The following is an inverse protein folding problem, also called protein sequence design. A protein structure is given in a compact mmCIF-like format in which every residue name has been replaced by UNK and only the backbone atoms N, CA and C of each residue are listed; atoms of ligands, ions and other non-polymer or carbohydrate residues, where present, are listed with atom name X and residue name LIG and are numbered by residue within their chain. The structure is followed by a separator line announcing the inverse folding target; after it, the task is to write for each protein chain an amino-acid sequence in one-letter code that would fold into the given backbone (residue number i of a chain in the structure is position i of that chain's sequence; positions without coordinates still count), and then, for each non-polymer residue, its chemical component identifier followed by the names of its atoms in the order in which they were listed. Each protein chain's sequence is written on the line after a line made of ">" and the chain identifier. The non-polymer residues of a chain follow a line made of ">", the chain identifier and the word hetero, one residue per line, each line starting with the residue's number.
data_IF_981238917206
#
_entry.id   IF_981238917206
#
_cell.length_a   1.000
_cell.length_b   1.000
_cell.length_c   1.000
_cell.angle_alpha   90.00
_cell.angle_beta   90.00
_cell.angle_gamma   90.00
#
_symmetry.space_group_name_H-M   'P 1'
#
loop_
_entity.id
_entity.type
_entity.pdbx_description
1 polymer ?
#
# COMPACT_ATOMS: atom_id res chain seq x y z
N UNK A 1 38.04 39.77 21.24
CA UNK A 1 37.45 38.99 21.55
C UNK A 1 35.88 39.04 21.59
N UNK A 2 35.50 39.87 21.78
CA UNK A 2 34.01 40.40 22.34
C UNK A 2 33.26 39.99 20.59
N UNK A 3 33.78 40.61 20.11
CA UNK A 3 33.05 40.92 18.19
C UNK A 3 33.09 39.26 17.86
N UNK A 4 33.98 38.25 18.11
CA UNK A 4 33.12 37.15 17.70
C UNK A 4 33.04 36.31 18.45
N UNK A 5 32.72 36.71 19.92
CA UNK A 5 31.82 36.33 20.59
C UNK A 5 30.07 36.69 20.40
N UNK A 6 30.10 37.89 20.09
CA UNK A 6 28.96 38.10 19.77
C UNK A 6 28.21 38.02 18.46
N UNK A 7 29.02 37.74 17.79
CA UNK A 7 28.36 37.27 16.22
C UNK A 7 28.22 36.31 16.85
N UNK A 8 28.97 35.00 17.41
CA UNK A 8 28.34 33.60 17.97
C UNK A 8 27.27 33.54 18.54
N UNK A 9 26.78 34.39 19.00
CA UNK A 9 25.49 34.63 20.03
C UNK A 9 24.55 34.70 19.07
N UNK A 10 24.90 35.86 18.34
CA UNK A 10 23.70 36.36 17.14
C UNK A 10 23.32 35.55 16.36
N UNK A 11 24.41 34.07 15.70
CA UNK A 11 24.04 33.06 15.04
C UNK A 11 23.60 32.03 15.64
N UNK A 12 23.30 31.61 17.15
CA UNK A 12 22.36 31.25 17.87
C UNK A 12 21.33 31.63 18.02
N UNK A 13 21.06 33.17 18.01
CA UNK A 13 19.77 33.40 18.49
C UNK A 13 18.83 33.19 17.06
N UNK A 14 19.76 33.41 16.07
CA UNK A 14 19.18 33.44 14.31
C UNK A 14 18.47 31.94 14.17
N UNK A 15 19.78 31.13 14.55
CA UNK A 15 19.24 29.57 14.34
C UNK A 15 18.21 28.73 14.71
N UNK A 16 17.19 29.67 16.03
CA UNK A 16 16.28 28.63 16.34
C UNK A 16 15.36 29.68 15.99
N UNK A 17 14.95 31.03 15.13
CA UNK A 17 13.19 31.64 15.35
C UNK A 17 13.58 31.52 13.37
N UNK A 18 14.38 32.03 12.74
CA UNK A 18 14.41 32.12 11.34
C UNK A 18 15.16 31.89 10.08
N UNK A 19 15.04 30.50 8.96
CA UNK A 19 15.77 30.54 7.92
C UNK A 19 14.91 31.23 6.94
N UNK A 20 14.06 32.49 7.08
CA UNK A 20 13.35 32.63 5.83
C UNK A 20 12.47 34.55 6.83
N UNK A 21 13.04 34.89 7.03
CA UNK A 21 13.06 36.46 7.92
C UNK A 21 14.18 37.18 8.17
N UNK A 22 14.23 38.50 7.72
CA UNK A 22 14.56 39.56 7.08
C UNK A 22 15.92 40.25 8.27
N UNK A 23 16.29 39.56 9.21
CA UNK A 23 17.21 39.71 10.36
C UNK A 23 18.28 38.55 10.65
N UNK A 24 19.00 38.05 9.50
CA UNK A 24 19.74 36.84 9.75
C UNK A 24 21.33 38.21 9.87
N UNK A 25 21.77 37.53 10.91
CA UNK A 25 23.08 38.39 11.23
C UNK A 25 23.97 38.32 10.23
N UNK A 26 24.00 37.80 8.65
CA UNK A 26 24.93 37.56 7.63
C UNK A 26 24.10 38.65 6.70
N UNK A 27 22.91 39.22 6.73
CA UNK A 27 21.75 39.82 5.38
C UNK A 27 22.39 41.53 5.94
N UNK A 28 22.71 41.66 7.06
CA UNK A 28 23.00 43.06 7.78
C UNK A 28 24.12 43.23 8.48
N UNK A 29 25.04 42.59 8.65
CA UNK A 29 26.34 42.29 9.68
C UNK A 29 26.88 43.89 10.19
N UNK A 30 26.89 43.34 11.10
CA UNK A 30 27.90 45.18 12.26
C UNK A 30 29.22 45.14 11.86
N UNK A 31 29.80 46.43 11.27
CA UNK A 31 30.90 46.40 11.04
C UNK A 31 32.28 46.01 11.85
N UNK A 32 31.70 46.01 12.76
CA UNK A 32 32.57 44.96 13.92
C UNK A 32 32.92 43.21 13.24
N UNK A 33 31.77 42.85 12.56
CA UNK A 33 31.96 41.44 12.00
C UNK A 33 32.47 41.25 11.26
N UNK A 34 32.68 42.17 10.40
CA UNK A 34 33.55 41.74 8.93
C UNK A 34 34.99 41.50 8.52
N UNK A 35 35.50 41.30 9.44
CA UNK A 35 36.63 40.67 9.93
C UNK A 35 36.83 39.20 9.90
N UNK A 36 35.28 38.66 10.31
CA UNK A 36 35.11 37.12 10.60
C UNK A 36 34.19 36.84 9.31
N UNK A 37 33.65 37.23 8.63
CA UNK A 37 32.96 36.82 7.50
C UNK A 37 33.86 37.68 6.07
N UNK A 38 33.84 35.99 5.27
CA UNK A 38 34.13 36.14 3.88
C UNK A 38 32.99 36.25 3.26
N UNK A 39 32.89 37.58 2.47
CA UNK A 39 32.05 37.59 1.57
C UNK A 39 32.37 36.71 0.24
N UNK A 40 31.86 35.69 0.20
CA UNK A 40 32.25 34.60 -1.72
C UNK A 40 32.14 35.62 -2.74
N UNK A 41 32.39 35.36 -3.15
CA UNK A 41 32.78 36.24 -4.78
C UNK A 41 31.02 36.11 -4.79
N UNK A 42 30.44 37.07 -5.70
CA UNK A 42 29.19 37.29 -5.80
C UNK A 42 29.00 35.90 -7.07
N UNK A 43 28.93 34.66 -6.78
CA UNK A 43 28.30 33.61 -7.46
C UNK A 43 27.21 33.42 -7.27
N UNK A 44 25.97 33.50 -7.96
CA UNK A 44 24.32 33.31 -7.77
C UNK A 44 24.59 32.05 -7.31
N UNK A 45 23.95 32.17 -5.90
CA UNK A 45 23.23 30.87 -5.05
C UNK A 45 22.40 30.38 -5.53
N UNK A 46 22.99 28.46 -6.35
CA UNK A 46 22.27 27.52 -6.93
C UNK A 46 21.99 26.73 -5.56
N UNK A 47 21.21 26.53 -5.01
CA UNK A 47 20.36 25.66 -4.23
C UNK A 47 21.30 24.10 -4.24
N UNK A 48 21.75 23.66 -3.19
CA UNK A 48 22.65 22.10 -3.74
C UNK A 48 21.71 21.27 -3.88
N UNK A 49 20.15 21.60 -3.96
CA UNK A 49 19.26 20.59 -4.83
C UNK A 49 19.10 20.93 -6.50
N UNK A 50 19.87 22.12 -6.58
CA UNK A 50 19.77 22.50 -8.00
C UNK A 50 21.19 22.10 -8.52
N UNK A 51 22.23 22.15 -7.79
CA UNK A 51 23.63 21.39 -8.30
C UNK A 51 23.54 19.82 -8.50
N UNK A 52 22.36 19.38 -9.10
CA UNK A 52 22.76 18.25 -9.92
C UNK A 52 23.91 18.39 -10.98
N UNK A 53 25.07 18.30 -10.30
CA UNK A 53 26.33 18.52 -11.78
C UNK A 53 26.54 16.62 -11.68
N UNK A 54 25.36 16.35 -13.17
CA UNK A 54 26.20 15.37 -13.46
C UNK A 54 27.05 15.05 -14.16
N UNK A 55 27.92 14.33 -12.95
CA UNK A 55 29.45 13.70 -13.66
C UNK A 55 29.50 12.94 -15.32
N UNK A 56 28.47 12.29 -15.30
CA UNK A 56 28.12 11.33 -16.21
C UNK A 56 28.14 12.35 -17.65
N UNK A 57 29.10 11.60 -18.84
CA UNK A 57 29.07 12.27 -20.10
C UNK A 57 29.10 11.20 -21.19
N UNK A 58 29.18 11.85 -22.18
CA UNK A 58 28.90 10.67 -23.52
C UNK A 58 30.42 9.95 -23.88
N UNK A 59 31.17 10.89 -23.10
CA UNK A 59 32.45 10.22 -23.03
C UNK A 59 32.90 9.39 -21.63
N UNK A 60 32.05 9.90 -20.58
CA UNK A 60 32.38 8.34 -19.28
C UNK A 60 30.84 8.12 -18.85
N UNK A 61 29.95 7.52 -19.60
CA UNK A 61 28.86 7.12 -19.34
C UNK A 61 28.71 6.64 -18.34
N UNK A 62 29.05 6.48 -16.93
CA UNK A 62 29.27 5.82 -16.01
C UNK A 62 28.86 7.22 -14.61
N UNK A 63 27.87 7.23 -13.62
CA UNK A 63 27.99 8.42 -12.84
C UNK A 63 29.06 8.34 -12.07
N UNK A 64 29.57 6.71 -11.48
CA UNK A 64 30.13 6.60 -10.31
C UNK A 64 31.49 5.75 -10.99
N UNK A 65 32.15 6.58 -11.78
CA UNK A 65 33.71 6.12 -12.12
C UNK A 65 34.41 6.54 -11.47
N UNK A 66 35.12 5.55 -11.18
CA UNK A 66 36.69 5.73 -10.35
C UNK A 66 37.83 6.75 -10.26
N UNK A 67 37.35 7.69 -11.50
CA UNK A 67 38.58 8.51 -11.67
C UNK A 67 37.59 9.84 -11.85
N UNK A 68 36.02 10.20 -11.75
CA UNK A 68 34.75 10.89 -11.71
C UNK A 68 34.46 11.27 -10.03
N UNK A 69 34.33 10.81 -9.66
CA UNK A 69 33.25 10.75 -8.30
C UNK A 69 33.97 10.58 -7.01
N UNK A 70 34.79 11.14 -6.15
CA UNK A 70 34.77 10.47 -4.94
C UNK A 70 33.42 11.14 -4.37
N UNK A 71 32.55 9.96 -3.62
CA UNK A 71 31.48 10.27 -3.14
C UNK A 71 32.18 10.17 -2.15
N UNK A 72 32.10 11.37 -0.70
CA UNK A 72 32.28 11.56 0.48
C UNK A 72 31.01 11.05 1.36
N UNK A 73 30.05 10.58 1.16
CA UNK A 73 28.75 10.52 1.77
C UNK A 73 27.76 9.79 0.61
N UNK A 74 27.32 8.15 0.96
CA UNK A 74 26.47 7.35 0.28
C UNK A 74 25.06 7.87 1.21
N UNK A 75 23.93 8.17 0.58
CA UNK A 75 22.51 8.01 0.85
C UNK A 75 21.87 6.73 2.15
N UNK A 76 22.36 5.71 1.91
CA UNK A 76 22.07 4.55 3.22
C UNK A 76 22.90 5.67 4.34
N UNK A 77 23.70 6.14 4.48
CA UNK A 77 24.45 6.79 5.64
C UNK A 77 23.58 7.69 6.14
N UNK A 78 22.64 7.95 5.88
CA UNK A 78 21.63 8.96 6.23
C UNK A 78 20.67 7.71 7.02
N UNK A 79 20.28 6.26 7.17
CA UNK A 79 20.04 5.57 8.00
C UNK A 79 20.81 5.47 8.98
N UNK A 80 22.15 5.58 9.36
CA UNK A 80 23.15 5.31 10.33
C UNK A 80 22.99 6.69 10.66
N UNK A 81 22.61 7.94 10.83
CA UNK A 81 22.86 9.54 11.41
C UNK A 81 21.07 9.42 11.80
N UNK A 82 20.45 8.62 11.20
CA UNK A 82 19.10 8.70 11.78
C UNK A 82 19.35 7.24 12.98
N UNK A 83 20.07 6.49 13.17
CA UNK A 83 20.06 5.64 14.57
C UNK A 83 21.23 6.20 15.30
N UNK A 84 22.03 7.23 14.89
CA UNK A 84 22.84 7.63 15.88
C UNK A 84 22.27 9.01 16.47
N UNK A 85 20.98 9.69 15.89
CA UNK A 85 20.72 10.32 16.61
C UNK A 85 18.97 9.62 17.77
N UNK A 86 19.18 8.88 17.59
CA UNK A 86 18.45 8.15 18.42
C UNK A 86 18.90 7.11 19.62
N UNK A 87 20.04 7.36 19.27
CA UNK A 87 20.95 6.63 19.97
C UNK A 87 20.52 6.80 21.80
N UNK A 88 20.21 5.28 22.56
CA UNK A 88 19.66 5.93 24.28
C UNK A 88 19.12 4.47 24.08
N UNK A 89 18.65 4.58 25.72
CA UNK A 89 18.37 3.73 26.15
C UNK A 89 16.38 3.70 25.97
N UNK A 90 16.09 3.07 25.23
CA UNK A 90 14.71 3.01 25.15
C UNK A 90 13.87 2.51 26.18
N UNK A 91 13.08 2.89 27.00
CA UNK A 91 12.17 2.15 27.95
C UNK A 91 10.73 2.26 27.54
N UNK A 92 10.15 1.31 26.65
CA UNK A 92 8.91 0.98 26.51
C UNK A 92 7.76 0.51 27.54
N UNK A 93 6.52 0.87 27.54
CA UNK A 93 5.88 0.59 28.80
C UNK A 93 4.68 0.62 28.29
N UNK A 94 3.42 -0.45 28.76
CA UNK A 94 2.49 -0.37 28.05
C UNK A 94 1.37 1.02 29.14
N UNK A 95 0.71 1.77 28.30
CA UNK A 95 0.27 2.86 28.72
C UNK A 95 -1.14 2.94 28.75
N UNK A 96 -1.64 1.50 28.15
CA UNK A 96 -3.12 1.05 28.29
C UNK A 96 -3.53 0.98 29.64
N UNK A 97 -2.16 -0.06 30.45
CA UNK A 97 -2.37 -0.84 32.14
C UNK A 97 -1.99 0.65 32.73
N UNK A 98 -3.80 1.25 33.32
CA UNK A 98 -3.02 2.26 33.96
C UNK A 98 -1.62 2.03 35.44
N UNK A 99 -2.15 0.65 35.58
CA UNK A 99 -1.70 0.44 36.72
C UNK A 99 0.30 0.39 36.60
N UNK A 100 0.66 -0.27 35.62
CA UNK A 100 1.69 -0.44 35.09
C UNK A 100 2.30 1.02 34.90
N UNK A 101 1.38 1.90 34.39
CA UNK A 101 1.77 3.30 33.99
C UNK A 101 2.33 3.99 35.12
N UNK A 102 1.36 3.68 36.07
CA UNK A 102 1.80 4.65 37.58
C UNK A 102 2.90 4.25 38.13
N UNK A 103 3.06 2.30 38.68
CA UNK A 103 4.12 2.32 39.19
C UNK A 103 5.39 2.85 38.17
N UNK A 104 5.99 2.87 36.86
CA UNK A 104 6.69 2.80 36.27
C UNK A 104 7.15 4.33 36.79
N UNK A 105 5.99 5.28 36.30
CA UNK A 105 6.16 6.48 36.49
C UNK A 105 6.77 6.49 38.13
N UNK A 106 5.83 6.21 39.03
CA UNK A 106 6.68 6.34 40.52
C UNK A 106 8.17 5.39 40.82
N UNK A 107 8.26 4.57 39.63
CA UNK A 107 9.58 3.93 39.98
C UNK A 107 10.77 5.23 39.52
N UNK A 108 10.58 6.01 37.82
CA UNK A 108 11.28 6.88 37.52
C UNK A 108 11.51 8.02 38.44
N UNK A 109 10.17 8.48 38.79
CA UNK A 109 10.89 9.39 39.87
C UNK A 109 11.59 9.25 41.27
N UNK A 110 11.57 8.12 41.76
CA UNK A 110 12.28 7.39 42.79
C UNK A 110 13.69 7.29 42.46
N UNK A 111 14.11 7.29 41.22
CA UNK A 111 15.05 7.20 39.97
C UNK A 111 15.57 5.72 40.31
N UNK A 112 14.52 4.84 40.43
CA UNK A 112 14.68 3.39 40.49
C UNK A 112 14.51 2.49 38.58
N UNK A 113 15.09 1.68 38.29
CA UNK A 113 14.44 0.72 37.28
C UNK A 113 13.46 0.32 37.48
N UNK A 114 11.98 0.11 36.32
CA UNK A 114 11.44 -0.27 36.26
C UNK A 114 11.25 -1.36 35.84
N UNK A 115 11.84 -2.38 37.15
CA UNK A 115 12.38 -3.93 36.63
C UNK A 115 10.70 -4.93 36.22
N UNK A 116 11.30 -5.66 35.50
CA UNK A 116 9.89 -6.45 34.58
C UNK A 116 8.93 -5.80 34.55
N UNK A 117 8.52 -4.17 34.37
CA UNK A 117 7.21 -3.75 33.81
C UNK A 117 8.08 -2.55 32.81
N UNK A 118 8.73 -2.67 32.35
CA UNK A 118 9.71 -1.90 31.06
C UNK A 118 10.91 -2.55 30.45
N UNK A 119 10.30 -2.59 29.02
CA UNK A 119 11.17 -3.44 27.89
C UNK A 119 11.99 -2.37 27.48
N UNK A 120 13.35 -3.04 27.70
CA UNK A 120 14.51 -2.55 27.00
C UNK A 120 15.36 -2.37 25.57
N UNK A 121 14.94 -1.14 25.22
CA UNK A 121 15.52 -1.43 23.34
C UNK A 121 16.63 -0.56 23.19
N UNK A 122 17.37 -1.30 22.72
CA UNK A 122 18.69 -1.13 22.66
C UNK A 122 19.07 -1.07 21.45
N UNK A 123 17.81 -1.35 20.18
CA UNK A 123 17.70 -1.23 18.66
C UNK A 123 18.62 -0.34 18.00
N UNK A 124 19.00 0.77 17.96
CA UNK A 124 19.77 2.07 17.68
C UNK A 124 21.59 1.33 17.81
N UNK A 125 21.64 1.08 19.14
CA UNK A 125 23.03 0.91 19.32
C UNK A 125 23.35 -0.54 18.29
N UNK A 126 22.61 -1.89 18.24
CA UNK A 126 22.82 -2.73 17.45
C UNK A 126 22.65 -2.69 16.11
N UNK A 127 21.86 -1.70 15.41
CA UNK A 127 21.85 -1.54 14.91
C UNK A 127 23.25 -0.49 13.77
N UNK A 128 23.75 0.29 14.42
CA UNK A 128 25.25 0.71 14.13
C UNK A 128 26.19 -0.11 14.13
N UNK A 129 26.16 -1.47 14.83
CA UNK A 129 27.25 -3.04 14.12
C UNK A 129 26.78 -3.27 12.99
N UNK A 130 25.41 -3.51 12.83
CA UNK A 130 25.34 -4.03 11.48
C UNK A 130 25.34 -2.99 10.40
N UNK A 131 25.16 -1.85 10.44
CA UNK A 131 25.73 -0.72 9.60
C UNK A 131 27.14 -1.61 8.95
N UNK A 132 28.40 -1.37 9.72
CA UNK A 132 29.68 -2.24 9.19
C UNK A 132 29.25 -3.36 8.60
N UNK A 133 28.89 -4.55 9.21
CA UNK A 133 28.76 -5.88 8.73
C UNK A 133 28.43 -5.89 7.39
N UNK A 134 26.77 -4.87 7.11
CA UNK A 134 26.37 -4.70 5.72
C UNK A 134 26.74 -3.77 4.74
N UNK A 135 27.87 -3.13 4.83
CA UNK A 135 28.26 -1.50 4.23
C UNK A 135 28.16 -1.79 2.60
N UNK A 136 28.79 -3.30 2.75
CA UNK A 136 28.69 -3.62 1.09
C UNK A 136 27.72 -3.80 0.29
N UNK A 137 26.70 -4.41 0.99
CA UNK A 137 25.19 -4.56 0.70
C UNK A 137 24.94 -3.26 0.29
N UNK A 138 24.75 -2.38 1.26
CA UNK A 138 24.45 -1.19 0.83
C UNK A 138 24.72 -0.03 0.01
N UNK A 139 25.96 -0.24 -0.29
CA UNK A 139 26.85 0.51 -1.57
C UNK A 139 26.31 -0.24 -2.35
N UNK A 140 26.20 -1.44 -2.60
CA UNK A 140 26.27 -2.32 -3.84
C UNK A 140 24.27 -2.04 -4.33
N UNK A 141 23.37 -1.57 -2.89
CA UNK A 141 21.85 -1.27 -3.31
C UNK A 141 21.88 0.23 -3.54
N UNK A 142 22.65 1.20 -3.12
CA UNK A 142 22.78 3.00 -3.41
C UNK A 142 23.19 2.67 -4.95
N UNK A 143 23.96 2.41 -5.52
CA UNK A 143 24.87 2.30 -6.66
C UNK A 143 24.34 1.93 -7.55
N UNK A 144 23.77 0.80 -7.63
CA UNK A 144 22.48 0.28 -8.46
C UNK A 144 21.66 0.80 -8.52
N UNK A 145 20.98 1.59 -7.65
CA UNK A 145 19.49 2.53 -7.84
C UNK A 145 20.36 3.92 -8.79
N UNK A 146 21.04 3.97 -8.14
CA UNK A 146 21.59 5.81 -9.05
C UNK A 146 22.06 5.24 -10.16
N UNK A 147 22.53 4.52 -10.57
CA UNK A 147 22.96 4.09 -11.88
C UNK A 147 21.89 3.44 -12.78
N UNK A 148 21.08 2.74 -12.42
CA UNK A 148 19.52 2.52 -13.21
C UNK A 148 18.93 3.41 -13.22
N UNK A 149 18.65 4.62 -12.36
CA UNK A 149 18.22 5.79 -12.53
C UNK A 149 18.79 6.67 -13.60
N UNK A 150 20.04 6.87 -13.35
CA UNK A 150 20.53 7.99 -14.11
C UNK A 150 20.31 7.29 -15.87
N UNK A 151 21.06 5.73 -16.06
CA UNK A 151 21.04 5.23 -17.48
C UNK A 151 19.53 5.29 -17.52
N UNK A 152 18.49 5.11 -17.20
CA UNK A 152 17.10 5.50 -17.26
C UNK A 152 16.85 6.24 -17.28
N UNK A 153 17.20 7.59 -16.72
CA UNK A 153 16.65 8.90 -17.02
C UNK A 153 17.03 9.23 -18.97
N UNK A 154 18.57 8.71 -19.26
CA UNK A 154 19.24 9.08 -20.75
C UNK A 154 18.24 8.37 -21.61
N UNK A 155 17.37 7.36 -21.60
CA UNK A 155 16.90 6.25 -22.40
C UNK A 155 15.00 7.46 -22.41
N UNK A 156 15.57 7.85 -21.86
CA UNK A 156 14.18 8.70 -21.69
C UNK A 156 14.22 10.35 -22.23
N UNK A 157 15.64 10.82 -22.32
CA UNK A 157 15.92 12.26 -22.62
C UNK A 157 15.40 12.31 -24.00
N UNK A 158 14.81 13.14 -23.94
CA UNK A 158 13.93 13.35 -25.52
C UNK A 158 12.70 13.30 -25.72
N UNK A 159 11.73 12.57 -24.71
CA UNK A 159 10.31 12.08 -25.19
C UNK A 159 9.40 13.03 -24.35
N UNK A 160 10.35 14.41 -24.48
CA UNK A 160 8.75 15.87 -24.03
C UNK A 160 8.74 15.67 -22.69
N UNK A 161 8.20 16.58 -22.41
CA UNK A 161 7.80 17.21 -20.61
C UNK A 161 6.46 16.59 -20.51
N UNK A 162 6.09 15.40 -20.83
CA UNK A 162 4.72 15.06 -20.84
C UNK A 162 4.51 14.04 -19.75
N UNK A 163 3.44 12.76 -19.89
CA UNK A 163 3.17 11.74 -18.86
C UNK A 163 3.70 10.45 -20.03
N UNK A 164 5.17 10.13 -19.95
CA UNK A 164 5.69 9.13 -21.07
C UNK A 164 5.41 7.92 -21.00
N UNK A 165 4.84 7.04 -21.57
CA UNK A 165 4.37 5.80 -22.04
C UNK A 165 5.23 5.54 -22.90
N UNK A 166 5.67 4.19 -22.37
CA UNK A 166 7.63 3.56 -22.38
C UNK A 166 6.61 2.95 -23.67
N UNK A 167 7.62 2.62 -24.99
CA UNK A 167 7.36 1.87 -25.92
C UNK A 167 8.13 0.58 -25.62
N UNK A 168 7.63 -0.81 -26.90
CA UNK A 168 7.85 -2.17 -26.13
C UNK A 168 9.58 -1.84 -26.27
N UNK A 169 10.13 -1.24 -27.12
CA UNK A 169 11.85 -1.36 -27.51
C UNK A 169 12.22 -0.73 -25.90
N UNK A 170 11.82 0.47 -25.67
CA UNK A 170 12.21 1.43 -24.35
C UNK A 170 11.42 0.44 -22.98
N UNK A 171 10.76 -0.20 -23.10
CA UNK A 171 10.65 -1.11 -22.08
C UNK A 171 12.14 -2.71 -21.69
N UNK A 172 12.31 -2.76 -23.28
CA UNK A 172 13.50 -3.73 -23.32
C UNK A 172 14.79 -3.13 -23.02
N UNK A 173 15.27 -2.03 -23.24
CA UNK A 173 16.11 -1.23 -22.94
C UNK A 173 16.14 -1.18 -21.90
N UNK A 174 15.10 -0.85 -20.92
CA UNK A 174 15.09 -0.43 -19.59
C UNK A 174 15.78 -1.62 -18.92
N UNK A 175 15.23 -2.90 -19.14
CA UNK A 175 15.23 -3.83 -18.67
C UNK A 175 16.26 -4.79 -19.21
N UNK A 176 17.31 -4.34 -19.89
CA UNK A 176 18.43 -4.79 -19.90
C UNK A 176 19.36 -3.65 -19.20
N UNK A 177 18.94 -1.96 -19.02
CA UNK A 177 19.88 -1.52 -18.17
C UNK A 177 19.96 -1.56 -16.98
N UNK A 178 18.90 -2.57 -16.30
CA UNK A 178 18.40 -3.18 -15.29
C UNK A 178 18.98 -4.16 -14.38
N UNK A 179 19.14 -5.17 -15.70
CA UNK A 179 20.01 -5.97 -15.70
C UNK A 179 21.47 -5.52 -15.46
N UNK A 180 22.35 -5.07 -16.57
CA UNK A 180 23.52 -4.51 -16.63
C UNK A 180 24.18 -4.09 -15.04
N UNK A 181 23.78 -3.32 -14.66
CA UNK A 181 23.77 -2.14 -13.46
C UNK A 181 23.59 -3.03 -12.40
N UNK A 182 22.85 -4.34 -12.38
CA UNK A 182 22.66 -5.12 -11.09
C UNK A 182 23.60 -6.16 -11.18
N UNK A 183 24.38 -6.25 -12.22
CA UNK A 183 25.20 -7.34 -12.26
C UNK A 183 26.48 -6.74 -11.78
N UNK A 184 26.83 -5.32 -12.50
CA UNK A 184 27.98 -4.70 -12.36
C UNK A 184 27.94 -4.46 -10.42
N UNK A 185 26.86 -4.07 -10.02
CA UNK A 185 27.08 -3.42 -8.54
C UNK A 185 27.41 -4.94 -7.99
N UNK A 186 27.12 -5.77 -7.88
CA UNK A 186 27.14 -7.26 -7.05
C UNK A 186 28.67 -7.26 -7.51
N UNK A 187 29.18 -7.24 -8.96
CA UNK A 187 30.69 -7.69 -9.10
C UNK A 187 31.14 -6.37 -8.05
N UNK A 188 30.94 -5.40 -8.41
CA UNK A 188 31.99 -4.23 -8.06
C UNK A 188 32.17 -4.21 -6.58
N UNK A 189 31.41 -4.75 -5.90
CA UNK A 189 31.34 -4.17 -3.99
C UNK A 189 31.19 -6.06 -3.56
N UNK A 190 31.84 -6.72 -4.54
CA UNK A 190 31.72 -8.15 -4.17
C UNK A 190 30.56 -8.84 -3.71
N UNK A 191 29.45 -8.70 -3.59
CA UNK A 191 28.44 -9.16 -2.55
C UNK A 191 27.13 -10.38 -4.03
N UNK A 192 27.41 -11.50 -2.83
CA UNK A 192 26.76 -12.14 -3.24
C UNK A 192 25.21 -12.51 -2.98
N UNK A 193 24.45 -13.69 -3.34
CA UNK A 193 23.11 -13.87 -2.97
C UNK A 193 22.88 -13.53 -1.49
N UNK A 194 23.85 -14.47 -0.93
CA UNK A 194 23.48 -14.44 0.55
C UNK A 194 23.95 -13.21 1.59
N UNK A 195 24.93 -12.04 1.41
CA UNK A 195 25.22 -11.59 1.84
C UNK A 195 23.99 -10.14 1.58
N UNK A 196 23.48 -10.35 0.19
CA UNK A 196 22.02 -8.86 0.00
C UNK A 196 20.91 -9.76 0.89
N UNK A 197 20.69 -10.93 0.97
CA UNK A 197 19.31 -11.38 1.59
C UNK A 197 19.75 -11.18 3.33
N UNK A 198 20.95 -11.41 3.40
CA UNK A 198 21.23 -11.01 4.85
C UNK A 198 20.94 -9.45 5.06
N UNK A 199 21.81 -8.10 4.09
CA UNK A 199 20.88 -7.11 4.25
C UNK A 199 19.66 -6.73 4.07
N UNK A 200 19.13 -7.80 2.88
CA UNK A 200 17.19 -7.35 3.60
C UNK A 200 16.90 -7.92 4.67
N UNK A 201 17.32 -8.67 5.24
CA UNK A 201 16.80 -9.12 6.36
C UNK A 201 16.88 -8.11 7.66
N UNK A 202 18.12 -7.58 7.49
CA UNK A 202 18.44 -6.34 8.57
C UNK A 202 18.03 -5.07 8.25
N UNK A 203 17.49 -4.81 6.81
CA UNK A 203 16.71 -3.45 6.63
C UNK A 203 15.69 -4.35 6.55
N UNK A 204 14.73 -5.05 6.99
CA UNK A 204 13.69 -5.49 6.95
C UNK A 204 13.22 -5.14 8.80
N UNK A 205 14.52 -5.78 9.34
CA UNK A 205 14.53 -5.43 10.91
C UNK A 205 13.88 -4.43 11.24
N UNK A 206 14.77 -3.35 10.53
CA UNK A 206 14.81 -1.91 11.21
C UNK A 206 14.07 -1.34 10.98
N UNK A 207 13.40 -1.55 9.60
CA UNK A 207 11.58 -1.09 8.98
C UNK A 207 10.78 -1.34 10.51
N UNK A 208 10.74 -3.01 10.58
CA UNK A 208 10.21 -2.99 12.01
C UNK A 208 9.99 -2.03 13.34
N UNK A 209 11.42 -2.39 13.45
CA UNK A 209 11.21 -1.11 14.94
C UNK A 209 10.91 -0.17 14.62
N UNK A 210 11.07 0.70 13.80
CA UNK A 210 10.92 2.02 13.48
C UNK A 210 9.33 2.31 13.19
N UNK A 211 8.87 1.39 12.57
CA UNK A 211 7.19 1.34 12.46
C UNK A 211 6.76 0.84 13.87
N UNK A 212 6.73 -0.06 14.24
CA UNK A 212 6.47 0.11 15.76
C UNK A 212 6.84 1.10 16.35
N UNK A 213 7.49 1.97 16.51
CA UNK A 213 7.68 3.09 17.72
C UNK A 213 6.61 3.97 17.19
N UNK A 214 6.32 3.82 16.27
CA UNK A 214 5.05 5.43 15.05
C UNK A 214 6.39 6.06 14.50
N UNK A 215 7.40 5.95 14.19
CA UNK A 215 7.81 6.88 13.24
C UNK A 215 8.53 6.28 12.22
N UNK A 216 7.11 6.34 11.16
CA UNK A 216 7.07 6.05 9.56
C UNK A 216 7.96 6.83 8.92
N UNK A 217 8.51 7.87 8.65
CA UNK A 217 9.45 8.50 8.19
C UNK A 217 10.69 7.81 8.09
N UNK A 218 11.26 7.38 9.14
CA UNK A 218 12.70 6.64 9.30
C UNK A 218 12.11 5.09 8.81
N UNK A 219 10.85 4.88 9.36
CA UNK A 219 10.69 3.09 8.05
C UNK A 219 10.55 3.39 6.78
N UNK A 220 10.03 4.39 6.50
CA UNK A 220 10.00 4.48 4.78
C UNK A 220 11.34 4.57 4.26
N UNK A 221 12.60 5.34 5.18
CA UNK A 221 13.90 4.80 4.27
C UNK A 221 14.26 3.88 4.32
N UNK A 222 14.02 2.66 5.39
CA UNK A 222 15.07 1.59 5.35
C UNK A 222 13.54 0.70 4.22
N UNK A 223 12.40 1.05 4.16
CA UNK A 223 11.21 0.25 2.80
C UNK A 223 12.05 0.80 1.95
N UNK A 224 12.59 1.86 1.30
CA UNK A 224 13.76 1.98 -0.13
C UNK A 224 14.64 2.04 -0.49
N UNK A 225 15.83 1.59 0.43
CA UNK A 225 16.39 0.48 0.54
C UNK A 225 16.27 -1.25 0.23
N UNK A 226 15.33 -1.28 1.16
CA UNK A 226 15.00 -2.91 1.10
C UNK A 226 14.13 -2.77 0.18
N UNK A 227 13.54 -2.60 -1.21
CA UNK A 227 12.74 -2.21 -2.12
C UNK A 227 13.91 -2.32 -3.10
N UNK A 228 14.89 -1.77 -3.40
CA UNK A 228 15.99 -2.42 -4.17
C UNK A 228 16.99 -3.03 -3.97
N UNK A 229 16.96 -3.26 -3.08
CA UNK A 229 18.05 -4.87 -2.19
C UNK A 229 17.03 -6.38 -2.72
N UNK A 230 15.86 -5.92 -2.70
CA UNK A 230 14.19 -7.19 -3.35
C UNK A 230 14.82 -6.90 -4.38
N UNK A 231 15.01 -5.20 -5.48
CA UNK A 231 14.62 -6.10 -6.72
C UNK A 231 16.25 -6.75 -7.03
N UNK A 232 17.14 -5.98 -6.69
CA UNK A 232 18.65 -6.60 -7.00
C UNK A 232 18.48 -8.44 -6.82
N UNK A 233 17.81 -8.76 -5.78
CA UNK A 233 17.52 -10.56 -5.57
C UNK A 233 17.10 -10.83 -6.88
N UNK A 234 15.47 -10.13 -7.08
CA UNK A 234 15.04 -10.79 -8.93
C UNK A 234 15.81 -10.79 -9.49
N UNK A 235 16.39 -9.55 -10.20
CA UNK A 235 16.93 -9.37 -11.18
C UNK A 235 18.33 -9.94 -11.70
N UNK A 236 18.78 -10.36 -10.46
CA UNK A 236 20.48 -10.88 -10.85
C UNK A 236 20.52 -11.80 -10.06
N UNK A 237 19.67 -12.71 -9.53
CA UNK A 237 19.51 -14.21 -8.45
C UNK A 237 18.44 -14.83 -8.80
N UNK A 238 17.72 -14.48 -9.97
CA UNK A 238 16.52 -15.31 -10.39
C UNK A 238 15.38 -15.78 -9.35
N UNK A 239 15.47 -14.92 -8.01
CA UNK A 239 14.28 -15.05 -7.11
C UNK A 239 13.03 -14.61 -7.42
N UNK A 240 11.89 -15.40 -7.51
CA UNK A 240 10.64 -14.95 -7.13
C UNK A 240 10.27 -13.77 -5.83
N UNK A 241 9.89 -13.20 -5.73
CA UNK A 241 9.60 -12.54 -4.80
C UNK A 241 8.70 -12.89 -3.58
N UNK A 242 8.25 -14.26 -3.70
CA UNK A 242 7.45 -15.27 -3.11
C UNK A 242 8.89 -16.15 -2.23
N UNK A 243 9.80 -16.38 -3.04
CA UNK A 243 10.99 -17.20 -2.10
C UNK A 243 11.79 -16.17 -1.62
N UNK A 244 12.22 -14.94 -1.93
CA UNK A 244 12.56 -13.60 -1.01
C UNK A 244 11.46 -13.21 0.28
N UNK A 245 10.69 -13.24 0.46
CA UNK A 245 9.61 -13.12 1.10
C UNK A 245 9.20 -14.31 2.03
N UNK A 246 9.71 -15.73 1.55
CA UNK A 246 10.07 -16.33 3.06
C UNK A 246 10.89 -16.50 3.92
N UNK A 247 12.76 -16.16 2.38
CA UNK A 247 13.67 -16.18 3.30
C UNK A 247 13.65 -14.98 3.96
N UNK A 248 13.40 -13.97 4.07
CA UNK A 248 13.18 -13.00 4.81
C UNK A 248 12.42 -12.94 6.08
N UNK A 249 10.76 -13.78 5.85
CA UNK A 249 10.31 -14.39 6.66
C UNK A 249 9.91 -13.10 8.00
N UNK A 250 9.59 -13.78 9.10
CA UNK A 250 8.88 -12.50 10.70
C UNK A 250 10.22 -11.96 10.91
N UNK A 251 10.12 -10.51 10.74
CA UNK A 251 10.82 -9.38 11.74
C UNK A 251 9.99 -8.39 12.69
N UNK A 252 10.49 -8.83 13.97
CA UNK A 252 10.51 -8.34 15.65
C UNK A 252 8.91 -9.63 15.74
N UNK A 253 8.50 -10.58 15.64
CA UNK A 253 7.55 -11.21 15.63
C UNK A 253 6.28 -10.76 15.38
N UNK A 254 6.12 -10.21 14.04
CA UNK A 254 4.88 -9.86 13.73
C UNK A 254 4.29 -11.44 13.02
N UNK A 255 2.59 -11.44 13.12
CA UNK A 255 1.60 -11.95 12.63
C UNK A 255 1.97 -12.65 11.27
N UNK A 256 2.49 -11.52 10.11
CA UNK A 256 2.48 -11.80 8.79
C UNK A 256 3.94 -11.54 8.55
N UNK A 257 4.68 -12.30 7.72
CA UNK A 257 5.70 -11.74 6.87
C UNK A 257 6.49 -10.28 6.60
N UNK A 258 7.25 -9.70 7.19
CA UNK A 258 7.60 -8.39 6.76
C UNK A 258 7.63 -7.80 5.47
N UNK A 259 7.67 -8.73 4.09
CA UNK A 259 7.33 -7.90 3.17
C UNK A 259 6.20 -7.83 3.06
N UNK A 260 5.13 -8.59 3.09
CA UNK A 260 3.80 -8.60 3.17
C UNK A 260 3.17 -7.73 4.08
N UNK A 261 3.77 -7.04 4.98
CA UNK A 261 3.21 -5.74 5.67
C UNK A 261 4.00 -4.97 4.89
N UNK A 262 5.31 -4.52 4.49
CA UNK A 262 5.73 -3.28 3.09
C UNK A 262 4.85 -3.65 2.37
N UNK A 263 4.49 -4.34 1.58
CA UNK A 263 4.12 -4.46 -0.01
C UNK A 263 3.21 -5.68 0.14
N UNK A 264 2.04 -5.29 0.52
CA UNK A 264 0.84 -5.83 0.88
C UNK A 264 0.34 -6.26 -0.80
N UNK A 265 0.07 -7.61 -1.23
CA UNK A 265 -0.72 -7.71 -2.48
C UNK A 265 -1.99 -7.20 -2.02
N UNK A 266 -2.16 -6.13 -2.21
CA UNK A 266 -3.74 -5.50 -2.72
C UNK A 266 -4.91 -6.63 -3.04
N UNK A 267 -4.36 -7.33 -4.47
CA UNK A 267 -5.55 -7.84 -5.48
C UNK A 267 -5.46 -9.03 -4.35
N UNK A 268 -4.80 -9.62 -4.03
CA UNK A 268 -4.80 -11.09 -2.76
C UNK A 268 -5.84 -10.51 -1.83
N UNK A 269 -5.34 -9.62 -1.67
CA UNK A 269 -6.00 -9.76 -0.18
C UNK A 269 -7.20 -9.18 -0.14
N UNK A 270 -7.79 -8.51 -1.28
CA UNK A 270 -8.95 -8.24 -1.65
C UNK A 270 -10.11 -9.42 -1.98
N UNK A 271 -9.02 -10.11 -2.81
CA UNK A 271 -9.76 -11.85 -3.05
C UNK A 271 -10.18 -12.39 -2.00
N UNK A 272 -8.99 -12.76 -0.97
CA UNK A 272 -9.15 -13.25 0.11
C UNK A 272 -10.62 -12.89 0.86
N UNK A 273 -10.57 -11.40 0.87
CA UNK A 273 -11.67 -10.63 1.57
C UNK A 273 -13.24 -11.15 1.14
N UNK A 274 -12.92 -11.12 -0.18
CA UNK A 274 -14.29 -11.22 -0.71
C UNK A 274 -15.11 -12.83 -0.64
N UNK A 275 -13.61 -13.76 -0.50
CA UNK A 275 -13.65 -15.09 -0.86
C UNK A 275 -14.32 -15.38 1.14
N UNK A 276 -13.69 -14.60 1.77
CA UNK A 276 -13.81 -15.18 3.56
C UNK A 276 -15.28 -14.29 3.59
N UNK A 277 -15.93 -13.08 2.99
CA UNK A 277 -17.27 -12.38 3.55
C UNK A 277 -18.35 -13.40 3.05
N UNK A 278 -17.87 -14.01 1.52
CA UNK A 278 -19.13 -15.14 0.40
C UNK A 278 -18.86 -16.12 0.61
N UNK A 279 -18.61 -16.77 1.68
CA UNK A 279 -18.17 -18.33 2.12
C UNK A 279 -19.72 -18.89 2.19
N UNK A 280 -20.14 -19.47 1.31
CA UNK A 280 -21.93 -20.02 1.28
C UNK A 280 -21.52 -21.54 0.66
N UNK A 281 -22.82 -22.48 1.09
CA UNK A 281 -22.50 -23.45 0.26
C UNK A 281 -22.77 -23.97 -0.95
N UNK A 282 -23.63 -22.34 -1.70
CA UNK A 282 -24.12 -22.46 -3.13
C UNK A 282 -22.94 -22.08 -3.85
N UNK A 283 -21.79 -21.55 -3.26
CA UNK A 283 -20.24 -20.97 -3.91
C UNK A 283 -19.39 -21.31 -3.59
N UNK A 284 -18.79 -22.11 -4.38
CA UNK A 284 -17.26 -22.74 -4.30
C UNK A 284 -16.04 -21.54 -3.84
N UNK A 285 -15.41 -22.02 -3.27
CA UNK A 285 -14.17 -21.02 -3.06
C UNK A 285 -13.80 -20.92 -4.44
N UNK A 286 -13.79 -21.91 -5.27
CA UNK A 286 -12.99 -21.61 -6.80
C UNK A 286 -13.77 -20.50 -7.85
N UNK A 287 -15.13 -20.63 -7.53
CA UNK A 287 -15.71 -19.93 -8.35
C UNK A 287 -16.17 -17.93 -7.28
N UNK A 288 -15.48 -18.19 -5.98
CA UNK A 288 -15.41 -17.23 -5.30
C UNK A 288 -13.99 -16.12 -6.04
N UNK A 289 -12.94 -17.03 -6.18
CA UNK A 289 -11.75 -16.71 -6.53
C UNK A 289 -11.77 -16.39 -7.88
N UNK A 290 -12.53 -16.59 -9.41
CA UNK A 290 -13.03 -16.29 -9.99
C UNK A 290 -13.55 -15.28 -10.67
N UNK A 291 -14.59 -15.23 -9.79
CA UNK A 291 -15.20 -13.91 -9.61
C UNK A 291 -14.27 -12.76 -8.97
N UNK A 292 -13.13 -12.87 -7.93
CA UNK A 292 -12.60 -11.82 -7.79
C UNK A 292 -11.03 -11.39 -8.84
N UNK A 293 -10.67 -12.08 -9.35
CA UNK A 293 -9.99 -12.27 -10.45
C UNK A 293 -10.74 -11.30 -11.12
N UNK A 294 -12.07 -12.01 -12.06
CA UNK A 294 -13.15 -10.63 -13.38
C UNK A 294 -13.22 -9.60 -12.20
N UNK A 295 -13.40 -9.26 -11.51
CA UNK A 295 -13.66 -8.05 -10.45
C UNK A 295 -12.26 -7.12 -11.06
N UNK A 296 -10.90 -7.62 -10.96
CA UNK A 296 -10.02 -6.72 -11.00
C UNK A 296 -9.63 -6.59 -12.62
N UNK A 297 -9.51 -7.65 -13.05
CA UNK A 297 -9.64 -7.10 -14.83
C UNK A 297 -10.41 -6.69 -15.59
N UNK A 298 -11.72 -6.09 -14.97
CA UNK A 298 -12.71 -5.39 -15.39
C UNK A 298 -12.82 -4.00 -14.38
N UNK A 299 -12.08 -3.69 -13.93
CA UNK A 299 -11.52 -2.48 -13.39
C UNK A 299 -12.44 -2.54 -12.00
N UNK A 300 -13.00 -3.31 -11.54
CA UNK A 300 -14.38 -2.85 -10.13
C UNK A 300 -14.41 -3.06 -8.92
N UNK A 301 -12.95 -2.00 -9.19
CA UNK A 301 -12.61 -2.19 -7.81
C UNK A 301 -13.60 -1.25 -6.42
N UNK A 302 -14.15 -0.26 -6.98
CA UNK A 302 -15.36 0.27 -5.99
C UNK A 302 -16.26 -0.90 -5.16
N UNK A 303 -16.40 -2.31 -5.84
CA UNK A 303 -17.10 -3.49 -4.39
C UNK A 303 -15.83 -3.42 -3.54
N UNK A 304 -14.17 -3.91 -3.60
CA UNK A 304 -13.41 -3.63 -2.76
C UNK A 304 -13.10 -2.45 -1.61
N UNK A 305 -13.54 -1.72 -2.08
CA UNK A 305 -13.31 -0.08 -1.61
C UNK A 305 -14.35 -0.15 -0.77
N UNK A 306 -15.72 -0.43 -0.93
CA UNK A 306 -17.51 -0.43 -0.27
C UNK A 306 -17.01 -1.49 0.26
N UNK A 307 -16.63 -2.80 0.48
CA UNK A 307 -16.90 -3.68 1.42
C UNK A 307 -15.85 -3.74 2.35
N UNK A 308 -14.60 -2.94 2.12
CA UNK A 308 -14.03 -2.44 3.08
C UNK A 308 -14.54 -1.34 3.93
N UNK A 309 -14.90 -0.42 3.37
CA UNK A 309 -15.11 0.87 4.32
C UNK A 309 -17.12 0.19 5.16
N UNK A 310 -17.88 -0.87 4.62
CA UNK A 310 -18.36 -1.13 5.25
C UNK A 310 -18.47 -1.92 6.60
N UNK A 311 -17.05 -2.76 6.26
CA UNK A 311 -16.30 -3.17 7.21
C UNK A 311 -15.82 -2.67 8.51
N UNK A 312 -15.00 -1.44 7.98
CA UNK A 312 -14.81 -0.41 9.12
C UNK A 312 -16.16 0.11 9.80
N UNK A 313 -17.25 0.65 9.04
CA UNK A 313 -18.29 1.14 9.88
C UNK A 313 -18.77 0.35 10.98
N UNK A 314 -18.53 -1.71 10.34
CA UNK A 314 -19.11 -2.28 10.91
C UNK A 314 -18.77 -2.57 12.22
N UNK A 315 -16.87 -2.09 12.76
CA UNK A 315 -16.24 -2.12 13.72
C UNK A 315 -16.31 -1.46 14.65
N UNK A 316 -16.79 0.15 13.99
CA UNK A 316 -16.91 1.37 14.04
C UNK A 316 -17.69 1.86 15.69
N UNK A 317 -17.30 2.79 16.60
CA UNK A 317 -17.63 2.78 18.13
C UNK A 317 -18.69 4.54 17.40
N UNK A 318 -19.84 4.85 17.83
CA UNK A 318 -20.08 5.94 17.30
C UNK A 318 -22.09 5.56 16.38
N UNK A 319 -22.31 6.78 16.84
CA UNK A 319 -23.92 7.38 16.34
C UNK A 319 -24.00 7.40 14.47
N UNK A 320 -22.42 7.63 13.96
CA UNK A 320 -22.29 7.84 12.39
C UNK A 320 -22.36 6.39 11.39
N UNK A 321 -21.96 5.28 12.62
CA UNK A 321 -21.25 3.88 12.19
C UNK A 321 -22.79 3.14 11.15
N UNK A 322 -24.18 3.46 11.01
CA UNK A 322 -24.78 2.68 10.60
C UNK A 322 -25.62 3.58 9.52
N UNK A 323 -25.28 4.85 9.60
CA UNK A 323 -25.57 5.66 8.07
C UNK A 323 -24.27 5.61 7.21
N UNK A 324 -22.80 5.86 8.09
CA UNK A 324 -22.09 5.17 7.21
C UNK A 324 -21.88 3.22 6.16
N UNK A 325 -23.02 2.67 7.13
CA UNK A 325 -23.18 1.30 6.50
C UNK A 325 -24.32 0.85 5.40
N UNK A 326 -25.11 1.89 5.70
CA UNK A 326 -26.41 2.61 4.36
C UNK A 326 -25.61 2.97 3.62
N UNK A 327 -24.79 4.35 3.58
CA UNK A 327 -24.21 4.46 2.65
C UNK A 327 -23.43 3.48 1.87
N UNK A 328 -22.49 2.86 2.87
CA UNK A 328 -22.07 1.81 1.69
C UNK A 328 -22.77 0.54 1.37
N UNK A 329 -23.74 0.58 1.89
CA UNK A 329 -24.98 -0.86 1.27
C UNK A 329 -25.37 -0.17 -0.27
N UNK A 330 -25.63 0.93 -0.30
CA UNK A 330 -26.14 1.11 -1.18
C UNK A 330 -24.86 1.75 -2.46
N UNK A 331 -24.19 2.12 -2.22
CA UNK A 331 -22.83 2.36 -2.67
C UNK A 331 -22.26 0.62 -3.35
N UNK A 332 -22.15 0.05 -2.78
CA UNK A 332 -22.26 -1.39 -3.33
C UNK A 332 -23.18 -1.87 -4.38
N UNK A 333 -24.23 -1.41 -4.32
CA UNK A 333 -25.74 -1.55 -5.27
C UNK A 333 -25.20 -1.32 -6.74
N UNK A 334 -24.77 -0.27 -6.38
CA UNK A 334 -23.92 1.10 -7.60
C UNK A 334 -22.86 -0.06 -8.52
N UNK A 335 -22.00 -0.79 -7.30
CA UNK A 335 -20.96 -1.02 -7.65
C UNK A 335 -21.24 -2.83 -8.55
N UNK A 336 -22.15 -3.20 -7.99
CA UNK A 336 -22.75 -4.64 -8.74
C UNK A 336 -23.63 -4.46 -9.53
N UNK A 337 -24.23 -3.06 -10.00
CA UNK A 337 -24.80 -2.96 -11.30
C UNK A 337 -23.69 -2.98 -12.15
N UNK A 338 -22.39 -2.18 -11.97
CA UNK A 338 -21.61 -2.13 -13.13
C UNK A 338 -20.72 -3.30 -13.18
N UNK A 339 -20.58 -4.31 -12.44
CA UNK A 339 -19.59 -5.17 -12.38
C UNK A 339 -20.92 -6.29 -12.88
N UNK A 340 -22.38 -6.37 -13.03
CA UNK A 340 -23.33 -7.07 -13.75
C UNK A 340 -23.06 -6.46 -15.57
N UNK A 341 -23.73 -5.66 -15.77
CA UNK A 341 -22.81 -4.59 -16.94
C UNK A 341 -21.76 -5.18 -17.52
N UNK A 342 -20.70 -5.72 -16.61
CA UNK A 342 -19.12 -5.77 -17.10
C UNK A 342 -19.53 -7.68 -17.44
N UNK A 343 -19.99 -7.98 -17.10
CA UNK A 343 -20.01 -9.06 -17.39
C UNK A 343 -21.40 -9.73 -18.71
N UNK A 344 -21.86 -8.75 -19.12
CA UNK A 344 -22.54 -8.60 -20.35
C UNK A 344 -24.18 -8.38 -20.56
N UNK A 345 -24.01 -7.91 -19.12
CA UNK A 345 -25.97 -7.92 -18.91
C UNK A 345 -26.47 -6.20 -19.88
N UNK A 346 -28.19 -7.30 -20.18
CA UNK A 346 -28.17 -5.79 -20.84
C UNK A 346 -29.69 -5.60 -20.48
N UNK A 347 -29.57 -4.08 -20.67
CA UNK A 347 -30.89 -3.41 -20.12
C UNK A 347 -30.30 -1.85 -19.34
N UNK A 348 -31.08 -1.43 -18.97
CA UNK A 348 -31.03 0.32 -18.01
C UNK A 348 -31.05 0.10 -16.86
N UNK A 349 -31.10 -0.90 -16.12
CA UNK A 349 -31.76 -1.28 -14.80
C UNK A 349 -31.21 -2.93 -13.85
N UNK A 350 -30.26 -2.85 -13.05
CA UNK A 350 -29.94 -4.11 -12.65
C UNK A 350 -30.71 -5.44 -12.77
N UNK A 351 -32.42 -5.18 -12.32
CA UNK A 351 -33.44 -6.13 -12.72
C UNK A 351 -33.58 -6.63 -14.21
N UNK A 352 -33.36 -5.98 -14.97
CA UNK A 352 -33.03 -6.30 -16.58
C UNK A 352 -32.04 -7.12 -16.80
N UNK A 353 -31.09 -6.61 -16.45
CA UNK A 353 -29.62 -7.07 -16.24
C UNK A 353 -29.52 -8.32 -16.23
N UNK A 354 -29.85 -8.66 -14.65
CA UNK A 354 -30.20 -10.24 -14.16
C UNK A 354 -31.10 -11.20 -15.13
N UNK A 355 -32.12 -10.57 -15.00
CA UNK A 355 -33.61 -11.21 -16.54
C UNK A 355 -32.94 -11.78 -17.63
N UNK A 356 -32.04 -10.86 -18.28
CA UNK A 356 -31.09 -11.39 -19.40
C UNK A 356 -30.06 -11.96 -19.28
N UNK A 357 -29.04 -11.92 -18.33
CA UNK A 357 -28.22 -13.27 -18.03
C UNK A 357 -28.67 -14.60 -17.86
N UNK A 358 -29.76 -14.49 -16.93
CA UNK A 358 -30.52 -15.81 -16.00
C UNK A 358 -31.49 -16.36 -17.21
N UNK A 359 -31.65 -15.49 -18.62
CA UNK A 359 -32.68 -15.96 -19.70
C UNK A 359 -32.68 -17.48 -19.60
N UNK A 360 -33.61 -18.38 -19.78
CA UNK A 360 -33.91 -20.07 -20.68
C UNK A 360 -33.70 -20.85 -19.23
N UNK A 361 -33.39 -20.47 -17.64
CA UNK A 361 -32.84 -21.34 -16.74
C UNK A 361 -34.23 -21.02 -15.55
N UNK A 362 -34.32 -21.76 -14.25
CA UNK A 362 -35.16 -21.66 -13.59
C UNK A 362 -35.81 -20.73 -12.94
N UNK A 363 -34.32 -19.89 -12.52
CA UNK A 363 -34.01 -18.10 -11.68
C UNK A 363 -34.40 -17.35 -13.14
N UNK A 364 -34.18 -17.37 -13.88
CA UNK A 364 -35.05 -16.44 -15.11
C UNK A 364 -36.40 -16.60 -14.98
N UNK A 365 -37.04 -17.89 -15.15
CA UNK A 365 -37.99 -18.09 -15.11
C UNK A 365 -38.84 -17.91 -13.62
N UNK A 366 -38.28 -17.40 -12.57
CA UNK A 366 -38.74 -17.01 -11.58
C UNK A 366 -38.41 -15.89 -11.18
N UNK A 367 -37.43 -14.95 -11.79
CA UNK A 367 -37.82 -13.72 -11.81
C UNK A 367 -38.72 -13.14 -12.90
N UNK A 368 -39.09 -13.56 -13.55
CA UNK A 368 -39.94 -12.99 -14.66
C UNK A 368 -41.58 -13.21 -13.63
N UNK A 369 -41.71 -14.62 -13.16
CA UNK A 369 -42.85 -14.79 -12.20
C UNK A 369 -43.20 -13.63 -11.19
N UNK A 370 -41.84 -13.55 -10.20
CA UNK A 370 -41.80 -12.60 -9.40
C UNK A 370 -41.97 -11.29 -9.89
N UNK A 371 -41.74 -10.93 -11.03
CA UNK A 371 -41.97 -9.47 -11.70
C UNK A 371 -42.71 -8.40 -10.60
N UNK A 372 -43.73 -8.40 -10.08
CA UNK A 372 -44.13 -8.11 -9.13
C UNK A 372 -43.75 -7.01 -7.89
N UNK A 373 -42.43 -8.04 -7.77
CA UNK A 373 -41.66 -7.69 -6.51
C UNK A 373 -40.14 -6.81 -7.24
N UNK A 374 -40.01 -7.21 -8.30
CA UNK A 374 -39.00 -6.44 -8.60
C UNK A 374 -39.29 -4.66 -9.01
N UNK A 375 -40.55 -4.41 -9.59
CA UNK A 375 -41.33 -3.36 -10.11
C UNK A 375 -42.31 -2.61 -9.11
N UNK A 376 -42.91 -3.12 -8.05
CA UNK A 376 -43.33 -2.27 -7.01
C UNK A 376 -42.31 -0.84 -6.33
N UNK A 377 -43.16 -0.12 -6.78
CA UNK A 377 -42.64 1.31 -5.97
C UNK A 377 -42.65 1.47 -4.71
N UNK A 378 -42.53 0.82 -3.99
CA UNK A 378 -42.61 0.18 -2.64
C UNK A 378 -40.71 0.02 -2.13
N UNK A 379 -40.61 1.07 -0.73
CA UNK A 379 -39.48 0.88 -0.10
C UNK A 379 -38.83 -0.63 -0.14
N UNK A 380 -37.58 -0.98 -0.61
CA UNK A 380 -36.52 -2.11 -0.08
C UNK A 380 -37.36 -2.70 1.30
N UNK A 381 -37.09 -2.28 2.44
CA UNK A 381 -37.30 -2.90 3.62
C UNK A 381 -39.29 -3.16 3.58
N UNK A 382 -40.12 -3.38 2.89
CA UNK A 382 -41.88 -3.06 3.03
C UNK A 382 -41.78 -4.52 2.01
N UNK A 383 -40.62 -4.93 1.42
CA UNK A 383 -40.79 -6.12 0.97
C UNK A 383 -39.71 -7.20 1.22
N UNK A 384 -38.89 -6.46 2.24
CA UNK A 384 -37.95 -7.95 3.04
C UNK A 384 -38.89 -9.50 3.23
N UNK A 385 -39.68 -9.13 3.77
CA UNK A 385 -40.39 -10.18 4.10
C UNK A 385 -40.70 -11.42 3.11
N UNK A 386 -41.46 -10.57 2.39
CA UNK A 386 -41.97 -10.93 0.87
C UNK A 386 -40.59 -12.05 -0.23
N UNK A 387 -39.63 -11.72 -0.07
CA UNK A 387 -38.44 -11.67 -0.38
C UNK A 387 -37.97 -12.97 0.18
N UNK A 388 -37.64 -12.87 1.45
CA UNK A 388 -37.41 -13.91 2.40
C UNK A 388 -37.74 -14.85 2.75
N UNK A 389 -39.19 -15.15 2.01
CA UNK A 389 -40.31 -16.25 1.99
C UNK A 389 -39.83 -16.93 0.72
N UNK A 390 -39.59 -16.29 -0.04
CA UNK A 390 -39.47 -16.74 -1.40
C UNK A 390 -37.65 -17.54 -1.67
N UNK A 391 -36.94 -17.02 -0.87
CA UNK A 391 -35.82 -17.47 -0.48
C UNK A 391 -35.75 -19.07 0.63
N UNK A 392 -36.68 -18.74 1.48
CA UNK A 392 -36.70 -19.94 2.14
C UNK A 392 -37.20 -21.14 1.82
N UNK A 393 -37.75 -21.62 -0.07
CA UNK A 393 -38.02 -22.30 -0.76
C UNK A 393 -36.50 -23.33 -0.98
N UNK A 394 -35.79 -22.41 -1.25
CA UNK A 394 -34.04 -22.75 -1.34
C UNK A 394 -33.99 -23.12 -2.75
N UNK A 395 -32.52 -23.31 -3.24
CA UNK A 395 -31.89 -23.65 -4.73
C UNK A 395 -32.28 -22.45 -5.67
N UNK A 396 -32.86 -22.73 -6.46
CA UNK A 396 -33.37 -21.73 -7.77
C UNK A 396 -33.98 -20.40 -7.23
N UNK A 397 -35.23 -20.66 -6.29
CA UNK A 397 -35.92 -19.73 -5.13
C UNK A 397 -34.41 -18.57 -4.05
N UNK A 398 -33.91 -19.31 -3.80
CA UNK A 398 -32.76 -18.25 -3.09
C UNK A 398 -32.11 -17.19 -3.94
N UNK A 399 -31.57 -17.83 -5.00
CA UNK A 399 -30.56 -16.97 -6.08
C UNK A 399 -31.59 -16.50 -6.32
N UNK A 400 -32.95 -16.56 -6.86
CA UNK A 400 -33.85 -15.25 -7.52
C UNK A 400 -34.20 -14.56 -6.43
N UNK A 401 -34.36 -14.76 -4.67
CA UNK A 401 -34.59 -13.43 -4.03
C UNK A 401 -33.27 -12.70 -3.88
N UNK A 402 -32.26 -13.06 -3.98
CA UNK A 402 -31.05 -12.52 -3.69
C UNK A 402 -30.78 -11.13 -5.20
N UNK A 403 -31.21 -12.31 -6.26
CA UNK A 403 -31.76 -11.06 -6.97
C UNK A 403 -32.42 -10.19 -7.24
N UNK A 404 -33.46 -10.50 -7.16
CA UNK A 404 -34.72 -9.62 -6.84
C UNK A 404 -33.95 -8.46 -5.43
N UNK A 405 -33.45 -8.92 -4.41
CA UNK A 405 -33.15 -7.93 -3.37
C UNK A 405 -32.12 -6.88 -3.42
N UNK A 406 -31.26 -7.49 -4.51
CA UNK A 406 -30.04 -6.57 -5.55
C UNK A 406 -30.41 -5.29 -6.23
N UNK A 407 -31.62 -5.49 -6.70
CA UNK A 407 -31.99 -5.12 -7.69
C UNK A 407 -32.67 -3.97 -6.98
N UNK A 408 -33.52 -4.17 -6.23
CA UNK A 408 -34.84 -3.19 -5.31
C UNK A 408 -33.51 -2.89 -4.27
N UNK A 409 -33.05 -2.62 -3.80
CA UNK A 409 -31.73 -1.96 -3.01
C UNK A 409 -30.94 -0.73 -3.96
N UNK A 410 -31.09 -1.52 -5.30
CA UNK A 410 -30.16 -0.49 -6.44
C UNK A 410 -31.49 0.44 -6.93
N UNK A 411 -32.81 0.02 -6.83
CA UNK A 411 -33.68 0.87 -7.49
C UNK A 411 -33.68 1.93 -6.30
N UNK A 412 -33.73 1.53 -5.09
CA UNK A 412 -33.69 2.79 -3.86
C UNK A 412 -32.67 3.19 -3.42
N UNK A 413 -31.64 3.11 -4.30
CA UNK A 413 -30.50 4.40 -4.07
C UNK A 413 -30.73 6.30 -3.95
N UNK A 414 -32.27 6.50 -4.44
CA UNK A 414 -32.76 7.33 -3.97
C UNK A 414 -33.30 7.92 -3.15
N UNK A 415 -33.64 6.82 -2.21
CA UNK A 415 -34.63 6.70 -0.97
C UNK A 415 -33.69 6.20 0.52
N UNK A 416 -33.59 6.90 1.35
CA UNK A 416 -32.42 6.24 2.82
C UNK A 416 -33.28 5.03 2.88
N UNK A 417 -32.61 4.22 2.90
CA UNK A 417 -33.11 2.52 3.78
C UNK A 417 -33.31 2.82 5.57
N UNK A 418 -34.03 2.54 5.61
CA UNK A 418 -34.74 2.58 7.13
C UNK A 418 -34.55 1.47 8.06
N UNK A 419 -33.21 1.00 7.86
CA UNK A 419 -32.63 -0.33 8.75
C UNK A 419 -31.78 0.32 9.87
N UNK A 420 -32.26 -0.17 11.31
CA UNK A 420 -31.82 0.33 12.10
C UNK A 420 -30.87 -0.69 13.03
N UNK A 421 -31.26 -2.37 12.52
CA UNK A 421 -30.80 -3.43 12.93
C UNK A 421 -29.06 -3.70 11.79
N UNK A 422 -28.08 -3.73 12.70
CA UNK A 422 -26.59 -3.47 11.84
C UNK A 422 -26.48 -5.27 11.30
N UNK A 423 -27.15 -6.23 12.19
CA UNK A 423 -26.86 -7.47 11.65
C UNK A 423 -27.47 -7.82 10.40
N UNK A 424 -28.55 -7.15 10.17
CA UNK A 424 -29.96 -7.29 8.91
C UNK A 424 -28.80 -6.08 7.88
N UNK A 425 -28.50 -5.25 7.85
CA UNK A 425 -27.12 -4.72 7.23
C UNK A 425 -26.38 -5.48 6.66
N UNK A 426 -25.66 -6.06 7.60
CA UNK A 426 -25.00 -7.13 7.24
C UNK A 426 -25.41 -8.60 6.12
N UNK A 427 -26.06 -8.86 6.33
CA UNK A 427 -26.84 -9.89 5.83
C UNK A 427 -27.28 -9.38 3.95
N UNK A 428 -27.96 -8.25 4.19
CA UNK A 428 -28.06 -7.11 2.86
C UNK A 428 -26.95 -7.11 2.08
N UNK A 429 -26.05 -6.88 2.72
CA UNK A 429 -24.93 -6.49 1.34
C UNK A 429 -23.98 -7.62 1.41
N UNK A 430 -24.09 -9.00 2.07
CA UNK A 430 -23.73 -10.19 2.08
C UNK A 430 -24.44 -10.66 0.50
N UNK A 431 -25.91 -10.87 0.75
CA UNK A 431 -26.99 -11.19 -0.78
C UNK A 431 -26.84 -10.19 -1.69
N UNK A 432 -26.41 -8.53 -1.85
CA UNK A 432 -26.70 -8.05 -2.47
C UNK A 432 -24.81 -8.44 -3.70
N UNK A 433 -24.14 -9.03 -2.54
CA UNK A 433 -22.64 -9.28 -3.47
C UNK A 433 -22.87 -10.35 -3.47
N UNK A 434 -23.82 -11.41 -2.93
CA UNK A 434 -23.92 -13.19 -3.75
C UNK A 434 -24.63 -12.67 -4.64
N UNK A 435 -25.51 -12.02 -4.97
CA UNK A 435 -26.28 -12.22 -6.27
C UNK A 435 -25.47 -11.95 -7.44
N UNK A 436 -24.32 -10.92 -7.45
CA UNK A 436 -23.49 -10.77 -8.28
C UNK A 436 -22.58 -12.26 -8.35
N UNK A 437 -21.91 -12.67 -7.81
CA UNK A 437 -21.32 -13.63 -7.72
C UNK A 437 -21.82 -14.92 -8.05
N UNK A 438 -22.96 -15.31 -7.87
CA UNK A 438 -23.74 -16.52 -8.42
C UNK A 438 -24.17 -16.16 -10.06
N UNK A 439 -24.22 -15.04 -10.53
CA UNK A 439 -24.25 -14.26 -11.64
C UNK A 439 -23.11 -14.89 -12.49
N UNK A 440 -21.89 -14.00 -11.96
CA UNK A 440 -21.01 -14.70 -12.64
C UNK A 440 -20.23 -15.87 -12.93
N UNK A 441 -20.88 -16.66 -11.71
CA UNK A 441 -20.56 -18.21 -11.97
C UNK A 441 -21.33 -18.69 -12.69
N UNK A 442 -22.87 -18.45 -12.73
CA UNK A 442 -23.35 -19.01 -14.31
C UNK A 442 -23.30 -18.69 -15.12
N UNK A 443 -22.63 -17.65 -15.60
CA UNK A 443 -22.16 -17.06 -17.15
C UNK A 443 -20.89 -17.40 -17.66
N UNK A 444 -20.17 -18.02 -16.56
CA UNK A 444 -18.97 -18.80 -16.67
C UNK A 444 -18.97 -20.51 -17.02
N UNK A 445 -19.97 -20.20 -16.24
CA UNK A 445 -20.44 -22.15 -16.77
C UNK A 445 -21.19 -22.07 -18.18
N UNK A 446 -21.20 -21.14 -18.63
CA UNK A 446 -22.45 -21.20 -20.16
C UNK A 446 -21.42 -20.68 -20.65
N UNK A 447 -20.36 -20.33 -20.91
CA UNK A 447 -19.17 -19.33 -21.59
C UNK A 447 -18.45 -21.22 -22.17
N UNK A 448 -17.82 -21.77 -20.58
CA UNK A 448 -17.43 -22.91 -20.92
C UNK A 448 -18.53 -23.85 -21.75
N UNK A 449 -19.31 -24.11 -21.57
CA UNK A 449 -19.97 -25.17 -22.51
C UNK A 449 -20.13 -24.83 -23.89
N UNK A 450 -20.24 -23.56 -24.11
CA UNK A 450 -20.45 -23.12 -25.63
C UNK A 450 -19.35 -22.89 -26.03
N UNK A 451 -17.75 -22.91 -25.68
CA UNK A 451 -16.61 -23.09 -26.01
C UNK A 451 -16.38 -24.39 -26.47
N UNK A 452 -16.81 -25.48 -25.88
CA UNK A 452 -16.99 -26.63 -25.95
C UNK A 452 -16.91 -27.65 -27.20
N UNK A 453 -17.30 -27.19 -28.51
CA UNK A 453 -17.74 -27.65 -29.95
C UNK A 453 -16.89 -27.11 -30.62
N UNK A 454 -15.78 -27.80 -30.64
CA UNK A 454 -14.92 -28.83 -31.69
C UNK A 454 -14.01 -29.57 -31.76
N UNK A 455 -13.53 -30.26 -31.29
CA UNK A 455 -12.56 -31.38 -30.68
C UNK A 455 -13.63 -32.76 -31.15
N UNK A 456 -14.70 -33.12 -31.57
CA UNK A 456 -15.54 -34.01 -32.08
C UNK A 456 -16.09 -34.01 -32.90
N UNK A 457 -15.49 -33.73 -34.01
CA UNK A 457 -15.78 -34.46 -35.62
C UNK A 457 -14.49 -35.10 -36.30
#
# INVERSE_FOLDING_TARGET
>A
MDAAADLWNALQDAGMRSLKGDNHPFDAPKPEWSEFLKRPEQQTFVPHRERRVRVSSDAQPDLHDSDNVQDFYSSWQLLTAIELADMGVHIRINMADEDIARRVREDIRSKRWPGGRAIEAFAPVRAFRDFERYQAGLDAIEWAREEERDRTFRLLQGSGGGRIVLTDEQVAARDEIRLAVAGEALSRFSVGKDHLLACCKFLAGRWHEWAYEGRPIAADAYKIFLAEGVRLLQVRQDMAFDEINELVGFQGGAAKRTLEVIWPDWAKEQINRLVQTLKSPDLTEEQLRKFGEFLQASHQDAISHRLRSFERHAFEYGHSRLAGMHSDLQGMSVAVEQAVRAMGGQGAQLAYMFRSLWDGNDVGRLLKKNKKLLEQGKPPEDLLDDINALGKKGGASEIAADLILAARVRGAVHHALQISNQLELERLLVRVLRAAALTHAHVSSKELIEAAPEELE
#
